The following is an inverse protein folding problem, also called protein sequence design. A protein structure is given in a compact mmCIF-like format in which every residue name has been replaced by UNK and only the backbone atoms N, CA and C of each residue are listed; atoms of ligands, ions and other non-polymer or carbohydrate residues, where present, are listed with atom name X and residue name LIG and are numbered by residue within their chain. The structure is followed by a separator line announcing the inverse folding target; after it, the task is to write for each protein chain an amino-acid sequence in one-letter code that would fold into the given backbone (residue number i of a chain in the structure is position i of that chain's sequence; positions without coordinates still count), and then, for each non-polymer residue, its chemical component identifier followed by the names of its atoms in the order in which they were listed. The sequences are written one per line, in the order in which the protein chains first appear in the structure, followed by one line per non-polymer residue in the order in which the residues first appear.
data_IF_001125253032
#
_entry.id   IF_001125253032
#
_cell.length_a   1.000
_cell.length_b   1.000
_cell.length_c   1.000
_cell.angle_alpha   90.00
_cell.angle_beta   90.00
_cell.angle_gamma   90.00
#
_symmetry.space_group_name_H-M   'P 1'
#
loop_
_entity.id
_entity.type
_entity.pdbx_description
1 polymer ?
#
# COMPACT_ATOMS: atom_id res chain seq x y z
N UNK A 1 -9.16 -15.47 -16.50
CA UNK A 1 -7.78 -16.02 -15.95
C UNK A 1 -7.47 -15.81 -14.50
N UNK A 2 -7.33 -16.77 -14.15
CA UNK A 2 -6.58 -17.22 -12.57
C UNK A 2 -5.18 -16.12 -12.18
N UNK A 3 -5.44 -15.36 -11.13
CA UNK A 3 -4.36 -14.62 -9.96
C UNK A 3 -3.80 -15.27 -9.47
N UNK A 4 -2.68 -15.71 -8.86
CA UNK A 4 -2.62 -16.28 -7.03
C UNK A 4 -1.73 -14.85 -6.54
N UNK A 5 -1.16 -14.34 -6.86
CA UNK A 5 -0.85 -12.98 -5.90
C UNK A 5 -1.56 -12.09 -6.37
N UNK A 6 -2.31 -11.01 -5.55
CA UNK A 6 -2.97 -9.49 -5.95
C UNK A 6 -3.37 -9.59 -4.53
N UNK A 7 -2.80 -7.94 -5.16
CA UNK A 7 -3.21 -6.80 -3.58
C UNK A 7 -4.63 -6.20 -3.90
N UNK A 8 -5.49 -6.33 -2.53
CA UNK A 8 -6.62 -6.01 -2.49
C UNK A 8 -6.14 -4.43 -3.08
N UNK A 9 -7.43 -4.04 -3.33
CA UNK A 9 -8.11 -2.62 -4.09
C UNK A 9 -7.70 -2.01 -3.05
N UNK A 10 -7.82 -1.64 -1.36
CA UNK A 10 -7.31 -0.87 -0.85
C UNK A 10 -6.21 -0.53 -0.66
N UNK A 11 -4.73 -1.79 -1.13
CA UNK A 11 -3.86 -1.59 -0.46
C UNK A 11 -3.30 -0.86 -2.04
N UNK A 12 -3.36 -1.24 -3.33
CA UNK A 12 -3.54 -1.08 -4.38
C UNK A 12 -3.60 0.63 -4.64
N UNK A 13 -4.62 1.01 -4.06
CA UNK A 13 -4.90 2.77 -4.18
C UNK A 13 -3.65 3.15 -2.83
N UNK A 14 -3.66 2.65 -1.53
CA UNK A 14 -2.92 3.36 -0.94
C UNK A 14 -1.84 3.58 -1.74
N UNK A 15 -0.71 2.52 -2.20
CA UNK A 15 0.46 2.87 -2.93
C UNK A 15 0.76 3.78 -4.36
N UNK A 16 -0.31 3.79 -4.99
CA UNK A 16 -0.91 4.96 -5.87
C UNK A 16 -0.60 5.95 -5.33
N UNK A 17 -1.31 6.28 -4.37
CA UNK A 17 -1.55 7.40 -4.03
C UNK A 17 -0.58 8.09 -3.22
N UNK A 18 0.11 7.18 -2.68
CA UNK A 18 1.80 7.63 -1.90
C UNK A 18 2.40 7.89 -2.88
N UNK A 19 2.47 7.28 -4.06
CA UNK A 19 3.44 6.91 -5.43
C UNK A 19 2.90 8.98 -5.97
N UNK A 20 1.64 9.23 -6.06
CA UNK A 20 1.52 10.62 -7.06
C UNK A 20 1.95 11.27 -6.03
N UNK A 21 1.74 11.27 -4.40
CA UNK A 21 2.65 12.57 -3.84
C UNK A 21 4.06 12.44 -3.48
N UNK A 22 4.54 11.53 -3.31
CA UNK A 22 5.82 11.00 -3.79
C UNK A 22 6.31 12.03 -4.86
N UNK A 23 5.92 12.13 -6.31
CA UNK A 23 6.35 12.57 -7.38
C UNK A 23 6.12 14.01 -7.35
N UNK A 24 5.06 14.72 -6.34
CA UNK A 24 4.82 15.69 -6.44
C UNK A 24 4.95 16.71 -5.41
N UNK A 25 6.35 16.37 -4.65
CA UNK A 25 6.34 16.69 -3.26
C UNK A 25 5.98 18.52 -2.91
N UNK A 26 6.01 19.02 -3.81
CA UNK A 26 5.64 20.90 -3.11
C UNK A 26 4.04 20.63 -3.81
N UNK A 27 3.28 20.07 -3.73
CA UNK A 27 1.80 19.94 -4.07
C UNK A 27 1.49 19.08 -3.19
N UNK A 28 0.26 20.21 -2.92
CA UNK A 28 -0.98 19.38 -2.09
C UNK A 28 -2.49 18.95 -3.15
N UNK A 29 -2.53 17.35 -3.10
CA UNK A 29 -3.28 16.57 -4.10
C UNK A 29 -4.67 16.29 -3.22
N UNK A 30 -5.40 16.70 -3.92
CA UNK A 30 -7.15 16.39 -3.36
C UNK A 30 -7.24 15.14 -3.55
N UNK A 31 -8.13 14.45 -3.27
CA UNK A 31 -8.97 13.01 -2.87
C UNK A 31 -9.46 13.08 -4.63
N UNK A 32 -10.13 14.37 -5.00
CA UNK A 32 -10.89 14.65 -6.82
C UNK A 32 -9.65 14.09 -6.97
N UNK A 33 -8.14 15.08 -6.95
CA UNK A 33 -7.16 15.25 -8.31
C UNK A 33 -6.56 13.67 -7.97
N UNK A 34 -6.55 12.85 -7.47
CA UNK A 34 -5.96 11.46 -7.42
C UNK A 34 -6.87 10.46 -7.46
N UNK A 35 -8.09 10.55 -7.37
CA UNK A 35 -8.63 9.56 -7.90
C UNK A 35 -8.97 9.73 -9.36
N UNK A 36 -8.93 11.01 -10.09
CA UNK A 36 -9.35 11.07 -11.65
C UNK A 36 -8.23 10.77 -11.79
N UNK A 37 -6.95 10.99 -11.46
CA UNK A 37 -5.59 10.31 -12.14
C UNK A 37 -5.38 8.73 -12.23
N UNK A 38 -5.69 7.76 -11.18
CA UNK A 38 -5.80 6.59 -10.72
C UNK A 38 -7.50 6.31 -11.49
N UNK A 39 -8.23 6.93 -11.42
CA UNK A 39 -9.44 6.17 -12.39
C UNK A 39 -10.23 5.03 -11.56
N UNK A 40 -10.47 5.51 -9.99
CA UNK A 40 -11.07 5.35 -8.89
C UNK A 40 -11.92 6.07 -8.39
N UNK A 41 -13.09 5.24 -7.89
CA UNK A 41 -13.86 6.10 -7.19
C UNK A 41 -13.25 7.46 -5.87
N UNK A 42 -13.78 8.39 -5.62
CA UNK A 42 -13.38 9.37 -4.90
C UNK A 42 -13.38 9.11 -3.54
N UNK A 43 -14.71 8.32 -3.21
CA UNK A 43 -14.81 8.06 -1.83
C UNK A 43 -13.94 6.89 -1.57
N UNK A 44 -13.44 5.75 -2.13
CA UNK A 44 -12.61 4.87 -2.01
C UNK A 44 -11.41 5.17 -1.42
N UNK A 45 -11.13 6.40 -2.73
CA UNK A 45 -10.05 7.01 -2.23
C UNK A 45 -9.71 8.01 -0.97
N UNK A 46 -10.64 8.29 -0.59
CA UNK A 46 -10.78 9.20 0.53
C UNK A 46 -10.88 8.78 2.01
N UNK A 47 -11.64 6.95 1.77
CA UNK A 47 -11.26 6.55 2.67
C UNK A 47 -9.62 5.52 3.05
N UNK A 48 -9.32 5.72 2.08
CA UNK A 48 -7.53 5.56 2.10
C UNK A 48 -6.43 6.25 2.54
N UNK A 49 -7.20 7.05 2.10
CA UNK A 49 -6.10 8.60 2.82
C UNK A 49 -6.20 8.72 4.30
N UNK A 50 -7.62 8.28 4.46
CA UNK A 50 -7.63 8.49 5.64
C UNK A 50 -7.04 7.67 6.77
N UNK A 51 -7.12 6.34 6.31
CA UNK A 51 -6.18 5.48 7.25
C UNK A 51 -5.16 5.94 6.75
N UNK A 52 -4.02 6.03 6.06
CA UNK A 52 -2.99 6.74 5.61
C UNK A 52 -2.35 7.87 6.49
N UNK A 53 -3.47 9.10 6.70
CA UNK A 53 -3.30 9.74 7.70
C UNK A 53 -3.52 9.36 9.15
N UNK A 54 -3.90 8.50 9.50
CA UNK A 54 -3.96 7.72 11.00
C UNK A 54 -2.65 6.89 11.25
N UNK A 55 -2.29 6.35 9.69
CA UNK A 55 -0.85 5.78 10.21
C UNK A 55 0.41 7.07 10.43
N UNK A 56 -0.35 8.06 10.13
CA UNK A 56 1.10 8.77 9.92
C UNK A 56 2.18 8.79 8.98
N UNK A 57 1.59 8.54 7.66
CA UNK A 57 2.18 8.40 6.42
C UNK A 57 1.62 9.53 5.24
N UNK A 58 0.55 10.37 5.50
CA UNK A 58 0.40 11.20 4.46
C UNK A 58 -0.39 12.33 5.82
N UNK A 59 -0.43 13.49 5.59
CA UNK A 59 -0.83 14.28 6.28
C UNK A 59 -1.99 15.29 5.34
N UNK A 60 -3.35 15.48 5.84
CA UNK A 60 -4.13 16.10 5.70
C UNK A 60 -4.24 17.95 6.20
N UNK A 61 -4.30 19.10 4.88
CA UNK A 61 -4.10 20.40 5.08
C UNK A 61 -6.17 20.57 4.94
N UNK A 62 -6.85 21.61 5.54
CA UNK A 62 -8.06 21.32 5.39
C UNK A 62 -8.18 23.37 5.50
N UNK A 63 -9.04 23.45 4.29
CA UNK A 63 -9.80 24.60 4.25
C UNK A 63 -9.27 24.71 2.84
N UNK A 64 -9.69 26.16 2.17
CA UNK A 64 -9.42 26.50 0.82
C UNK A 64 -7.74 25.65 0.23
N UNK A 65 -7.33 25.22 -0.93
CA UNK A 65 -6.66 24.94 -0.93
C UNK A 65 -6.04 23.96 -0.02
N UNK A 66 -6.29 22.77 0.10
CA UNK A 66 -6.52 21.74 1.65
C UNK A 66 -6.79 20.50 0.20
N UNK A 67 -6.30 19.35 0.95
CA UNK A 67 -5.67 18.31 0.74
C UNK A 67 -4.61 17.33 1.28
N UNK A 68 -3.55 16.43 0.35
CA UNK A 68 -2.83 15.84 1.54
C UNK A 68 -1.69 15.76 0.35
N UNK A 69 -0.48 16.03 1.69
CA UNK A 69 0.71 15.78 1.26
C UNK A 69 1.38 14.69 2.30
N UNK A 70 2.73 14.20 1.84
CA UNK A 70 3.15 13.35 2.63
C UNK A 70 3.81 13.55 4.07
N UNK A 71 3.35 13.02 4.82
CA UNK A 71 3.87 13.22 6.37
C UNK A 71 5.18 12.76 6.83
N UNK A 72 6.15 11.91 5.97
CA UNK A 72 7.21 11.62 6.13
C UNK A 72 7.84 11.74 4.72
N UNK A 73 9.35 12.16 4.73
CA UNK A 73 10.28 11.63 3.48
C UNK A 73 10.13 10.46 2.75
N UNK A 74 9.53 10.51 1.46
CA UNK A 74 9.52 9.30 0.94
C UNK A 74 10.75 8.13 0.97
N UNK A 75 12.29 9.07 1.02
CA UNK A 75 13.22 7.72 1.27
C UNK A 75 13.23 7.24 2.59
N UNK A 76 12.17 7.41 3.48
CA UNK A 76 12.00 6.28 4.20
C UNK A 76 10.82 5.92 4.48
N UNK A 77 9.80 5.59 3.52
CA UNK A 77 8.64 5.08 3.40
C UNK A 77 9.33 4.16 1.87
N UNK A 78 8.78 2.66 2.74
CA UNK A 78 9.10 1.59 1.77
C UNK A 78 7.39 1.19 1.46
N UNK A 79 7.50 0.47 0.23
CA UNK A 79 6.26 -0.52 -0.09
C UNK A 79 5.27 -1.15 0.54
N UNK A 80 6.59 -1.66 1.82
CA UNK A 80 6.14 -2.55 3.08
C UNK A 80 5.20 -1.56 3.76
N UNK A 81 5.85 -0.65 4.05
CA UNK A 81 5.03 0.09 5.12
C UNK A 81 3.74 0.71 4.68
N UNK A 82 3.28 0.95 3.35
CA UNK A 82 2.21 1.47 3.00
C UNK A 82 1.63 0.43 3.30
N UNK A 83 1.76 -0.67 2.35
CA UNK A 83 1.02 -2.62 2.11
C UNK A 83 0.18 -2.39 3.92
N UNK A 84 1.34 -2.65 4.89
CA UNK A 84 0.80 -2.84 6.31
C UNK A 84 0.20 -1.60 6.65
N UNK A 85 0.25 -0.47 6.37
CA UNK A 85 -0.72 0.56 6.78
C UNK A 85 -2.41 0.42 7.03
N UNK A 86 -2.22 -0.27 5.70
CA UNK A 86 -3.80 -0.46 4.69
C UNK A 86 -4.18 -2.23 5.08
N UNK A 87 -3.35 -2.97 4.99
CA UNK A 87 -3.37 -4.45 5.62
C UNK A 87 -3.55 -5.05 6.79
N UNK A 88 -2.16 -4.49 7.44
CA UNK A 88 -1.78 -4.80 8.65
C UNK A 88 -0.86 -5.91 8.08
N UNK A 89 -0.14 -6.08 9.32
CA UNK A 89 1.37 -6.43 9.69
C UNK A 89 1.77 -7.90 8.35
N UNK A 90 2.20 -7.98 7.84
CA UNK A 90 2.30 -9.19 6.86
C UNK A 90 3.08 -10.06 7.24
N UNK A 91 2.41 -11.59 7.44
CA UNK A 91 2.91 -12.62 8.40
C UNK A 91 3.21 -13.49 7.63
N UNK A 92 4.51 -14.44 8.33
CA UNK A 92 5.16 -14.77 7.35
C UNK A 92 4.89 -16.34 7.06
N UNK A 93 3.36 -16.84 7.51
CA UNK A 93 2.83 -18.09 6.83
C UNK A 93 1.39 -17.75 7.81
N UNK A 94 0.70 -18.42 6.64
CA UNK A 94 -0.58 -18.37 7.31
C UNK A 94 -1.33 -19.10 6.42
N UNK A 95 -2.70 -19.39 6.99
CA UNK A 95 -3.57 -20.23 6.39
C UNK A 95 -4.21 -19.71 5.27
N UNK A 96 -4.19 -20.64 3.93
CA UNK A 96 -5.23 -20.18 3.03
C UNK A 96 -6.72 -19.91 3.10
N UNK A 97 -7.25 -21.04 4.11
CA UNK A 97 -8.26 -20.97 4.68
C UNK A 97 -8.46 -20.52 5.78
N UNK A 98 -7.89 -20.04 6.43
CA UNK A 98 -8.28 -19.59 7.84
C UNK A 98 -9.23 -20.35 8.57
N UNK A 99 -8.95 -21.27 8.73
CA UNK A 99 -9.07 -22.45 9.38
C UNK A 99 -7.94 -22.64 11.37
N UNK A 100 -8.41 -22.71 12.24
CA UNK A 100 -7.43 -23.12 12.99
C UNK A 100 -6.77 -24.61 13.40
N UNK A 101 -7.48 -25.74 12.14
CA UNK A 101 -6.64 -27.05 12.31
C UNK A 101 -7.05 -27.37 10.95
N UNK A 102 -6.31 -27.83 10.18
CA UNK A 102 -6.20 -28.05 9.21
C UNK A 102 -6.90 -29.80 8.99
N UNK A 103 -7.93 -29.66 8.27
CA UNK A 103 -8.61 -31.63 8.31
C UNK A 103 -7.48 -32.82 7.89
N UNK A 104 -6.46 -32.28 6.76
CA UNK A 104 -5.29 -32.56 6.13
C UNK A 104 -4.36 -33.26 7.54
N UNK A 105 -4.24 -32.27 8.58
CA UNK A 105 -3.54 -32.52 10.25
C UNK A 105 -1.78 -31.76 9.52
N UNK A 106 -1.69 -31.71 8.62
CA UNK A 106 -0.25 -31.27 7.78
C UNK A 106 -0.81 -30.21 7.10
N UNK A 107 -0.18 -28.80 6.50
CA UNK A 107 -0.40 -28.28 5.94
C UNK A 107 0.13 -28.76 4.26
N UNK A 108 -0.92 -28.56 3.44
CA UNK A 108 -0.14 -28.34 1.84
C UNK A 108 1.00 -27.28 1.32
N UNK A 109 0.21 -26.05 1.78
CA UNK A 109 1.02 -25.30 1.60
C UNK A 109 1.65 -24.27 2.42
N UNK A 110 2.65 -24.52 3.77
CA UNK A 110 3.25 -24.29 4.58
C UNK A 110 4.59 -23.95 3.72
N UNK A 111 5.26 -24.91 3.25
CA UNK A 111 6.46 -24.36 2.52
C UNK A 111 6.09 -22.99 1.22
N UNK A 112 5.11 -23.12 0.34
CA UNK A 112 4.79 -21.99 -0.83
C UNK A 112 4.48 -20.51 0.16
N UNK A 113 3.39 -20.71 0.82
CA UNK A 113 3.17 -19.78 1.36
C UNK A 113 4.36 -19.06 2.52
N UNK A 114 4.92 -19.59 2.64
CA UNK A 114 6.73 -18.90 3.47
C UNK A 114 7.21 -18.82 2.41
N UNK A 115 7.86 -19.37 1.58
CA UNK A 115 8.44 -18.88 0.59
C UNK A 115 7.68 -17.81 -0.61
N UNK A 116 6.56 -17.59 -0.49
CA UNK A 116 5.96 -16.72 -1.75
C UNK A 116 5.95 -15.19 -0.59
N UNK A 117 5.36 -15.49 0.80
CA UNK A 117 5.39 -14.14 1.52
C UNK A 117 6.67 -13.70 1.93
N UNK A 118 7.97 -14.37 2.19
CA UNK A 118 9.41 -13.78 2.19
C UNK A 118 9.41 -13.22 0.95
N UNK A 119 9.23 -13.79 -0.68
CA UNK A 119 9.66 -13.06 -1.49
C UNK A 119 9.02 -11.98 -1.40
N UNK A 120 7.78 -11.30 -1.18
CA UNK A 120 7.01 -10.35 -1.21
C UNK A 120 8.09 -9.72 -0.52
N UNK A 121 7.83 -9.90 0.79
CA UNK A 121 8.20 -9.17 1.94
C UNK A 121 9.54 -8.47 1.87
N UNK A 122 10.50 -9.03 1.07
CA UNK A 122 12.05 -8.52 0.94
C UNK A 122 11.73 -7.61 -0.08
N UNK A 123 10.91 -7.98 -1.34
CA UNK A 123 10.59 -6.88 -2.43
C UNK A 123 10.40 -5.89 -1.99
N UNK A 124 9.02 -5.66 -1.36
CA UNK A 124 8.15 -4.68 -0.73
C UNK A 124 9.21 -3.55 0.40
N UNK A 125 10.35 -4.33 0.91
CA UNK A 125 11.26 -3.67 2.46
C UNK A 125 12.03 -3.00 1.23
N UNK A 126 12.19 -3.70 -0.04
CA UNK A 126 13.53 -3.27 -0.57
C UNK A 126 13.51 -1.48 -1.54
N UNK A 127 11.89 -1.67 -1.75
CA UNK A 127 11.82 -0.29 -2.73
C UNK A 127 11.16 0.61 -1.77
N UNK A 128 11.52 1.76 -1.83
CA UNK A 128 11.31 2.95 -1.26
C UNK A 128 10.66 3.65 -2.51
N UNK A 129 9.53 5.00 -1.76
CA UNK A 129 8.83 6.17 -2.30
C UNK A 129 9.61 6.41 -3.28
N UNK A 130 10.61 7.25 -2.97
CA UNK A 130 11.95 8.05 -3.40
C UNK A 130 12.76 6.87 -4.38
N UNK A 131 12.86 6.07 -4.31
CA UNK A 131 12.90 5.00 -5.60
C UNK A 131 12.41 4.94 -7.27
N UNK A 132 11.08 4.80 -6.37
CA UNK A 132 10.11 4.44 -7.64
C UNK A 132 9.87 5.98 -8.28
N UNK A 133 9.50 6.92 -7.60
CA UNK A 133 9.60 8.08 -8.09
C UNK A 133 10.87 9.06 -9.19
N UNK A 134 11.76 8.55 -8.54
CA UNK A 134 13.19 8.37 -9.47
C UNK A 134 13.16 7.87 -11.11
N UNK A 135 12.35 6.50 -10.58
CA UNK A 135 12.41 5.80 -11.87
C UNK A 135 11.70 6.59 -13.12
N UNK A 136 10.15 6.53 -12.75
CA UNK A 136 9.22 7.18 -12.74
C UNK A 136 9.98 8.93 -13.96
N UNK A 137 10.91 9.48 -13.62
CA UNK A 137 11.41 10.56 -13.93
C UNK A 137 12.79 10.00 -14.97
N UNK A 138 12.71 9.04 -15.07
CA UNK A 138 13.87 8.00 -16.14
C UNK A 138 13.22 7.71 -17.29
#
# INVERSE_FOLDING_TARGET
MAKIVSFSEAAAIGIHTVLLLSLHPDEVLTTKEMSETLKISENHCAKVMQRLVHEGIARATRGPGGGFTLNRPAAELTLLTVFEAIEGKLEDKYCMFQVNRCPAGQCLFHELTGTVNRTIREYLERHTFADLAADEHN
#
